data_IF_950602168094
#
_entry.id   IF_950602168094
#
_cell.length_a   1.000
_cell.length_b   1.000
_cell.length_c   1.000
_cell.angle_alpha   90.00
_cell.angle_beta   90.00
_cell.angle_gamma   90.00
#
_symmetry.space_group_name_H-M   'P 1'
#
loop_
_entity.id
_entity.type
_entity.pdbx_description
1 polymer ?
#
# COMPACT_ATOMS: atom_id res chain seq x y z
N UNK A 1 64.54 8.18 -36.85
CA UNK A 1 65.38 8.87 -35.28
C UNK A 1 64.48 9.71 -34.73
N UNK A 2 64.15 10.51 -33.47
CA UNK A 2 63.69 11.30 -33.20
C UNK A 2 61.69 11.90 -33.24
N UNK A 3 60.78 11.27 -32.35
CA UNK A 3 59.72 11.79 -32.78
C UNK A 3 59.56 13.23 -32.06
N UNK A 4 59.77 14.45 -32.04
CA UNK A 4 59.91 15.76 -30.64
C UNK A 4 58.46 16.97 -31.18
N UNK A 5 58.00 16.66 -30.13
CA UNK A 5 56.63 17.57 -29.69
C UNK A 5 55.43 17.19 -29.17
N UNK A 6 55.68 16.63 -28.85
CA UNK A 6 53.75 15.91 -28.06
C UNK A 6 53.50 17.51 -27.42
N UNK A 7 52.87 18.36 -27.98
CA UNK A 7 51.79 19.26 -28.05
C UNK A 7 51.01 18.53 -26.88
N UNK A 8 51.30 19.09 -25.91
CA UNK A 8 50.21 19.07 -24.87
C UNK A 8 48.87 19.99 -25.45
N UNK A 9 47.85 19.21 -25.47
CA UNK A 9 46.22 19.70 -25.69
C UNK A 9 45.40 19.35 -25.50
N UNK A 10 45.05 18.00 -24.45
CA UNK A 10 44.08 17.49 -23.97
C UNK A 10 44.10 16.67 -22.84
N UNK A 11 44.22 17.89 -21.56
CA UNK A 11 43.93 17.16 -20.47
C UNK A 11 42.90 18.29 -19.63
N UNK A 12 41.80 18.35 -20.24
CA UNK A 12 40.54 19.02 -19.66
C UNK A 12 39.38 18.96 -20.24
N UNK A 13 39.24 17.09 -21.03
CA UNK A 13 37.84 16.98 -21.34
C UNK A 13 37.30 15.65 -20.29
N UNK A 14 38.79 15.20 -19.27
CA UNK A 14 37.63 14.13 -18.26
C UNK A 14 37.02 14.77 -17.01
N UNK A 15 36.84 15.43 -17.19
CA UNK A 15 36.36 16.16 -15.93
C UNK A 15 35.07 16.78 -16.22
N UNK A 16 34.40 16.68 -16.82
CA UNK A 16 32.52 16.75 -17.11
C UNK A 16 31.90 15.27 -17.02
N UNK A 17 32.04 14.27 -16.78
CA UNK A 17 31.50 13.16 -16.11
C UNK A 17 31.13 12.63 -15.21
N UNK A 18 32.01 13.61 -14.03
CA UNK A 18 31.62 13.69 -12.93
C UNK A 18 30.53 14.22 -11.66
N UNK A 19 29.69 14.76 -12.74
CA UNK A 19 28.55 15.33 -11.66
C UNK A 19 27.59 15.12 -12.16
N UNK A 20 26.72 13.48 -12.18
CA UNK A 20 25.41 13.39 -12.18
C UNK A 20 25.45 13.38 -10.51
N UNK A 21 24.18 14.21 -9.71
CA UNK A 21 23.89 13.44 -8.51
C UNK A 21 22.96 12.33 -9.05
N UNK A 22 23.33 11.60 -8.35
CA UNK A 22 22.07 10.18 -8.23
C UNK A 22 21.74 10.65 -7.20
N UNK A 23 20.40 11.71 -7.54
CA UNK A 23 19.03 12.43 -6.90
C UNK A 23 18.35 11.18 -7.67
N UNK A 24 18.34 9.71 -7.27
CA UNK A 24 16.88 9.78 -7.26
C UNK A 24 15.89 9.64 -6.35
N UNK A 25 15.61 11.21 -6.23
CA UNK A 25 14.06 11.86 -6.31
C UNK A 25 13.51 11.57 -7.77
N UNK A 26 12.81 10.78 -7.85
CA UNK A 26 11.79 11.18 -8.85
C UNK A 26 10.82 11.78 -8.64
N UNK A 27 11.08 13.21 -9.32
CA UNK A 27 10.35 14.39 -9.67
C UNK A 27 8.83 13.63 -9.73
N UNK A 28 8.13 12.72 -8.71
CA UNK A 28 6.36 12.65 -9.05
C UNK A 28 6.08 14.29 -9.18
N UNK A 29 5.62 14.48 -10.38
CA UNK A 29 4.90 15.34 -10.57
C UNK A 29 3.42 14.84 -10.90
N UNK A 30 2.13 14.82 -10.02
CA UNK A 30 0.82 14.42 -9.65
C UNK A 30 0.34 14.66 -8.31
N UNK A 31 0.49 15.28 -8.56
CA UNK A 31 -0.64 15.90 -6.59
C UNK A 31 -2.13 15.30 -6.56
N UNK A 32 -2.20 14.10 -6.53
CA UNK A 32 -3.29 13.41 -5.84
C UNK A 32 -3.01 12.96 -4.69
N UNK A 33 -3.28 13.76 -3.28
CA UNK A 33 -2.63 12.95 -2.21
C UNK A 33 -3.99 13.57 -1.02
N UNK A 34 -4.10 12.88 -0.36
CA UNK A 34 -5.13 12.29 0.72
C UNK A 34 -5.04 12.92 1.96
N UNK A 35 -5.40 13.72 2.23
CA UNK A 35 -4.77 15.03 3.03
C UNK A 35 -5.44 15.06 4.40
N UNK A 36 -6.51 14.29 4.91
CA UNK A 36 -7.50 14.54 5.28
C UNK A 36 -6.92 13.98 7.44
N UNK A 37 -6.74 14.57 8.14
CA UNK A 37 -6.47 13.81 9.53
C UNK A 37 -7.08 12.34 9.79
N UNK A 38 -5.61 11.79 10.05
CA UNK A 38 -6.14 10.62 10.98
C UNK A 38 -4.65 10.23 12.06
N UNK A 39 -4.97 9.42 12.94
CA UNK A 39 -3.99 9.07 13.80
C UNK A 39 -3.61 7.10 13.39
N UNK A 40 -2.39 7.06 13.44
CA UNK A 40 -1.73 6.22 13.20
C UNK A 40 -1.33 5.51 14.35
N UNK A 41 -1.66 3.76 14.50
CA UNK A 41 -1.12 3.04 14.98
C UNK A 41 -0.50 1.73 14.99
N UNK A 42 -0.17 1.01 16.01
CA UNK A 42 0.33 -0.48 15.75
C UNK A 42 -0.23 -1.25 16.70
N UNK A 43 -0.55 -2.42 16.48
CA UNK A 43 -1.32 -3.65 17.28
C UNK A 43 -0.06 -5.00 16.29
N UNK A 44 -0.16 -6.24 17.22
CA UNK A 44 0.18 -7.03 16.75
C UNK A 44 -1.38 -8.00 16.89
N UNK A 45 -2.28 -7.96 17.62
CA UNK A 45 -3.30 -8.55 17.81
C UNK A 45 -4.37 -8.81 16.49
N UNK A 46 -4.53 -10.23 16.72
CA UNK A 46 -5.69 -10.32 15.95
C UNK A 46 -4.99 -10.45 13.85
N UNK A 47 -3.92 -10.25 13.97
CA UNK A 47 -3.16 -10.48 12.85
C UNK A 47 -3.18 -11.80 11.96
N UNK A 48 -3.16 -13.15 12.49
CA UNK A 48 -3.66 -13.80 11.77
C UNK A 48 -5.06 -14.49 11.36
N UNK A 49 -6.14 -13.63 12.48
CA UNK A 49 -7.43 -13.87 11.55
C UNK A 49 -8.01 -12.80 10.30
N UNK A 50 -7.14 -11.67 10.82
CA UNK A 50 -7.18 -10.53 9.28
C UNK A 50 -6.27 -11.26 8.02
N UNK A 51 -5.04 -11.61 8.18
CA UNK A 51 -4.49 -12.40 7.38
C UNK A 51 -5.55 -13.80 6.82
N UNK A 52 -6.14 -14.75 7.51
CA UNK A 52 -7.01 -15.57 6.81
C UNK A 52 -8.43 -15.01 6.03
N UNK A 53 -8.63 -13.42 6.48
CA UNK A 53 -9.73 -12.75 5.84
C UNK A 53 -9.45 -12.64 4.61
N UNK A 54 -7.91 -12.18 4.36
CA UNK A 54 -7.49 -12.11 3.22
C UNK A 54 -7.48 -12.93 2.09
N UNK A 55 -7.18 -14.04 2.83
CA UNK A 55 -7.01 -15.17 1.62
C UNK A 55 -8.49 -15.42 1.33
N UNK A 56 -9.46 -15.39 2.42
CA UNK A 56 -10.66 -15.76 1.70
C UNK A 56 -11.50 -14.83 0.72
N UNK A 57 -11.24 -13.22 1.10
CA UNK A 57 -11.66 -12.39 0.55
C UNK A 57 -11.04 -12.62 -1.62
N UNK A 58 -9.47 -12.44 -1.19
CA UNK A 58 -8.72 -12.83 -2.37
C UNK A 58 -9.60 -13.92 -3.63
N UNK A 59 -9.64 -14.95 -3.30
CA UNK A 59 -10.62 -16.07 -3.38
C UNK A 59 -11.21 -15.95 -4.12
N UNK A 60 -12.59 -15.26 -3.02
CA UNK A 60 -14.12 -14.88 -3.00
C UNK A 60 -14.34 -14.54 -3.87
N UNK A 61 -14.08 -12.93 -4.32
CA UNK A 61 -14.50 -11.75 -4.45
C UNK A 61 -13.63 -11.35 -5.41
N UNK A 62 -12.04 -11.08 -5.40
CA UNK A 62 -11.35 -10.80 -6.07
C UNK A 62 -10.80 -11.91 -7.64
N UNK A 63 -11.76 -13.50 -6.76
CA UNK A 63 -11.32 -14.63 -7.86
C UNK A 63 -9.82 -14.68 -8.64
N UNK A 64 -8.82 -14.64 -7.65
CA UNK A 64 -7.36 -15.02 -7.64
C UNK A 64 -7.49 -16.66 -7.24
N UNK A 65 -7.29 -17.71 -7.86
CA UNK A 65 -7.49 -19.09 -7.46
C UNK A 65 -5.80 -19.70 -6.90
N UNK A 66 -4.76 -19.83 -7.63
CA UNK A 66 -3.63 -19.84 -7.40
C UNK A 66 -2.63 -18.73 -6.57
N UNK A 67 -2.77 -18.99 -5.14
CA UNK A 67 -1.74 -17.93 -4.88
C UNK A 67 -2.06 -18.27 -3.34
N UNK A 68 -0.87 -18.09 -2.53
CA UNK A 68 -0.52 -18.62 -1.11
C UNK A 68 -0.81 -16.64 -0.39
N UNK A 69 -1.41 -16.72 0.99
CA UNK A 69 -1.51 -15.61 1.79
C UNK A 69 0.03 -16.22 3.28
N UNK A 70 0.79 -15.41 3.29
CA UNK A 70 1.74 -15.63 4.39
C UNK A 70 1.90 -14.38 5.05
N UNK A 71 2.00 -14.62 6.51
CA UNK A 71 2.46 -13.70 8.01
C UNK A 71 3.69 -13.00 7.33
N UNK A 72 3.92 -11.66 7.33
CA UNK A 72 5.62 -11.45 7.42
C UNK A 72 6.26 -11.74 8.55
N UNK A 73 7.10 -11.52 8.38
CA UNK A 73 7.97 -11.50 9.73
C UNK A 73 8.13 -9.97 10.39
N UNK A 74 8.04 -9.79 12.03
CA UNK A 74 8.07 -8.85 12.45
C UNK A 74 9.25 -8.32 12.95
N UNK A 75 10.38 -9.09 12.54
CA UNK A 75 11.67 -9.00 12.72
C UNK A 75 12.20 -7.21 11.96
N UNK A 76 10.98 -7.10 10.47
CA UNK A 76 11.56 -5.73 9.84
C UNK A 76 10.35 -5.65 10.03
N UNK A 77 9.52 -4.66 10.76
CA UNK A 77 8.56 -3.79 10.89
C UNK A 77 8.49 -2.64 9.98
N UNK A 78 7.06 -2.65 8.75
CA UNK A 78 7.34 -0.69 8.19
C UNK A 78 7.44 0.34 8.82
N UNK A 79 8.21 1.15 9.12
CA UNK A 79 7.97 1.95 9.46
C UNK A 79 6.42 2.94 9.39
N UNK A 80 5.84 3.42 10.98
CA UNK A 80 4.44 3.91 10.84
C UNK A 80 4.14 5.17 9.39
N UNK A 81 5.57 5.87 10.00
CA UNK A 81 5.62 7.21 8.96
C UNK A 81 5.41 7.09 7.59
N UNK A 82 6.38 5.70 6.71
CA UNK A 82 6.52 5.06 5.75
C UNK A 82 4.65 4.84 5.11
N UNK A 83 4.11 4.06 6.16
CA UNK A 83 2.86 3.36 5.98
C UNK A 83 2.02 5.03 5.82
N UNK A 84 2.21 5.82 6.71
CA UNK A 84 1.40 6.89 6.39
C UNK A 84 1.39 7.90 5.87
N UNK A 85 2.58 7.66 4.01
CA UNK A 85 3.18 8.46 3.29
C UNK A 85 2.31 7.36 2.10
N UNK A 86 1.99 5.92 2.47
CA UNK A 86 1.69 5.04 1.92
C UNK A 86 -0.35 5.40 1.78
N UNK A 87 -0.65 5.54 2.77
CA UNK A 87 -1.98 6.01 3.09
C UNK A 87 -2.25 7.40 2.58
N UNK A 88 -1.47 8.12 2.51
CA UNK A 88 -1.86 9.94 2.40
C UNK A 88 -1.44 9.68 0.06
N UNK A 89 -0.62 8.66 -0.08
CA UNK A 89 -0.56 8.57 -1.71
C UNK A 89 -1.68 8.28 -2.19
N UNK A 90 -2.94 8.97 -2.41
CA UNK A 90 -3.94 9.16 -3.46
C UNK A 90 -3.79 9.13 -4.91
N UNK A 91 -2.86 8.24 -5.22
CA UNK A 91 -2.84 7.67 -7.03
C UNK A 91 -4.44 7.05 -6.47
N UNK A 92 -5.56 7.62 -8.04
CA UNK A 92 -6.79 7.33 -8.02
C UNK A 92 -6.63 5.92 -8.12
N UNK A 93 -6.21 4.85 -8.06
CA UNK A 93 -5.70 3.67 -8.01
C UNK A 93 -5.48 2.37 -6.77
N UNK A 94 -5.29 3.25 -5.79
CA UNK A 94 -4.75 2.55 -4.52
C UNK A 94 -6.39 2.02 -3.89
N UNK A 95 -6.67 0.26 -3.98
CA UNK A 95 -7.87 -0.05 -3.57
C UNK A 95 -7.50 -0.92 -2.56
N UNK A 96 -8.56 -0.74 -1.82
CA UNK A 96 -8.65 -1.05 0.12
C UNK A 96 -9.74 -2.58 0.28
N UNK A 97 -9.41 -3.54 0.00
CA UNK A 97 -9.96 -4.72 0.51
C UNK A 97 -10.96 -4.76 1.87
N UNK A 98 -12.35 -5.16 1.40
CA UNK A 98 -12.62 -4.40 2.67
C UNK A 98 -12.64 -6.27 3.98
N UNK A 99 -12.09 -6.55 4.71
CA UNK A 99 -12.02 -7.73 5.20
C UNK A 99 -12.90 -7.92 6.59
N UNK A 100 -14.11 -7.44 6.58
CA UNK A 100 -14.81 -7.28 7.43
C UNK A 100 -14.87 -6.80 9.00
N UNK A 101 -15.28 -6.88 10.34
CA UNK A 101 -15.53 -5.96 11.03
C UNK A 101 -14.70 -6.20 12.33
N UNK A 102 -14.09 -5.14 12.26
CA UNK A 102 -12.86 -5.44 13.19
C UNK A 102 -13.44 -6.03 14.59
N UNK A 103 -11.39 -6.69 14.71
CA UNK A 103 -12.05 -7.48 16.21
C UNK A 103 -11.40 -6.60 17.72
N UNK A 104 -12.68 -7.24 18.41
CA UNK A 104 -11.94 -6.74 20.00
C UNK A 104 -13.18 -5.70 20.56
N UNK A 105 -12.52 -4.63 20.90
CA UNK A 105 -14.23 -3.86 21.79
C UNK A 105 -14.44 -2.65 20.92
N UNK A 106 -13.52 -2.30 19.73
CA UNK A 106 -13.78 -0.88 19.28
C UNK A 106 -14.66 -1.20 18.13
N UNK A 107 -15.47 -0.66 17.86
CA UNK A 107 -16.32 -0.79 16.46
C UNK A 107 -15.22 0.17 15.01
N UNK A 108 -15.39 -0.68 14.20
CA UNK A 108 -14.70 -0.35 13.32
C UNK A 108 -14.69 -1.79 11.93
N UNK A 109 -13.93 -1.56 11.02
CA UNK A 109 -13.99 -2.70 10.34
C UNK A 109 -12.32 -2.93 9.58
N UNK A 110 -11.58 -3.94 9.00
CA UNK A 110 -10.51 -3.57 8.95
C UNK A 110 -10.37 -4.08 7.13
N UNK A 111 -9.45 -3.52 6.54
CA UNK A 111 -8.71 -3.46 4.91
C UNK A 111 -7.30 -4.51 5.26
N UNK A 112 -7.41 -4.76 4.02
CA UNK A 112 -6.09 -4.58 3.50
C UNK A 112 -6.15 -4.45 2.12
N UNK A 113 -4.60 -3.64 1.95
CA UNK A 113 -3.95 -3.02 0.97
C UNK A 113 -3.04 -3.61 0.35
N UNK A 114 -2.75 -3.13 -0.94
CA UNK A 114 -1.31 -3.75 -1.44
C UNK A 114 -0.66 -2.44 -1.01
N UNK A 115 0.49 -2.52 -0.38
CA UNK A 115 2.23 -1.85 -0.57
C UNK A 115 2.49 -1.22 -2.19
N UNK A 116 2.82 -0.17 -2.00
CA UNK A 116 3.90 -0.42 -3.38
C UNK A 116 5.00 -1.30 -3.33
N UNK A 117 5.46 -1.59 -4.34
CA UNK A 117 6.05 -3.12 -4.75
C UNK A 117 7.60 -2.72 -4.79
N UNK A 118 8.11 -3.56 -4.28
CA UNK A 118 9.81 -3.46 -3.90
C UNK A 118 10.37 -3.65 -5.18
N UNK A 119 11.47 -2.85 -5.81
CA UNK A 119 11.32 -2.96 -7.47
C UNK A 119 12.27 -4.53 -7.32
N UNK A 120 11.45 -5.38 -8.23
CA UNK A 120 12.37 -6.32 -8.73
C UNK A 120 11.26 -8.01 -8.07
N UNK A 121 10.04 -6.82 -7.59
CA UNK A 121 9.43 -8.23 -6.98
C UNK A 121 8.12 -7.94 -7.20
N UNK A 122 7.46 -7.73 -8.21
CA UNK A 122 6.27 -7.56 -8.98
C UNK A 122 5.10 -8.13 -8.78
N UNK A 123 5.50 -9.98 -8.66
CA UNK A 123 4.37 -11.07 -8.46
C UNK A 123 4.49 -11.19 -6.94
N UNK A 124 5.28 -10.77 -6.10
CA UNK A 124 4.98 -10.93 -4.49
C UNK A 124 4.36 -9.43 -4.00
N UNK A 125 3.18 -9.49 -3.58
CA UNK A 125 2.78 -8.50 -3.26
C UNK A 125 2.46 -8.11 -1.55
N UNK A 126 3.06 -7.29 -1.16
CA UNK A 126 2.90 -7.17 0.34
C UNK A 126 2.03 -6.48 0.71
N UNK A 127 0.70 -7.13 1.58
CA UNK A 127 -0.13 -6.67 1.71
C UNK A 127 -0.43 -5.45 3.79
N UNK A 128 -0.76 -4.30 3.58
CA UNK A 128 -0.53 -3.82 4.87
C UNK A 128 -2.25 -4.41 5.65
N UNK A 129 -2.66 -4.60 6.53
CA UNK A 129 -3.52 -5.14 7.53
C UNK A 129 -3.85 -4.27 8.20
N UNK A 130 -5.20 -3.15 7.68
CA UNK A 130 -5.60 -2.27 8.75
C UNK A 130 -7.05 -2.14 9.00
N UNK A 131 -6.70 -2.20 10.80
CA UNK A 131 -8.41 -1.64 11.00
C UNK A 131 -8.45 -0.15 11.12
N UNK A 132 -9.38 0.16 10.57
CA UNK A 132 -10.01 1.85 10.90
C UNK A 132 -11.27 1.52 11.70
N UNK A 133 -11.14 2.75 12.73
CA UNK A 133 -12.22 3.16 13.75
C UNK A 133 -12.55 4.57 13.65
N UNK A 134 -13.37 4.97 14.78
CA UNK A 134 -14.14 6.33 14.03
C UNK A 134 -13.47 7.50 15.29
N UNK A 135 -13.09 6.90 16.72
CA UNK A 135 -12.63 7.99 17.62
C UNK A 135 -11.45 8.11 17.89
N UNK A 136 -10.53 9.55 17.70
CA UNK A 136 -10.17 10.20 18.35
C UNK A 136 -9.78 11.50 17.75
N UNK A 137 -10.89 12.61 19.21
CA UNK A 137 -10.96 14.06 18.41
C UNK A 137 -11.74 14.35 16.91
N UNK A 138 -12.50 13.80 16.56
CA UNK A 138 -12.93 13.58 15.11
C UNK A 138 -12.36 13.34 14.12
N UNK A 139 -11.38 12.00 14.30
CA UNK A 139 -10.27 11.56 13.25
C UNK A 139 -10.44 10.16 13.41
N UNK A 140 -10.42 9.27 12.10
CA UNK A 140 -10.43 7.80 12.27
C UNK A 140 -8.83 7.90 12.50
N UNK A 141 -9.11 6.55 13.61
CA UNK A 141 -8.08 5.72 14.14
C UNK A 141 -7.18 4.93 13.23
N UNK A 142 -6.88 4.15 12.37
CA UNK A 142 -6.03 3.61 12.06
C UNK A 142 -4.99 2.88 12.55
N UNK A 143 -5.29 1.28 12.65
CA UNK A 143 -4.19 0.15 13.26
C UNK A 143 -3.61 -0.54 12.47
N UNK A 144 -2.23 -0.24 12.20
CA UNK A 144 -1.69 -1.48 11.25
C UNK A 144 -1.62 -2.65 12.34
N UNK A 145 -2.29 -4.02 12.06
CA UNK A 145 -2.18 -5.29 12.91
C UNK A 145 -0.87 -5.89 12.33
N UNK A 146 -0.36 -6.27 10.85
CA UNK A 146 0.82 -6.48 10.55
C UNK A 146 0.54 -6.40 8.95
N UNK A 147 1.38 -7.22 8.62
CA UNK A 147 1.89 -7.28 6.89
C UNK A 147 1.55 -9.00 6.50
N UNK A 148 1.04 -8.90 5.24
CA UNK A 148 0.55 -10.14 4.86
C UNK A 148 1.19 -10.50 3.44
N UNK A 149 2.70 -11.40 2.87
CA UNK A 149 2.96 -11.28 1.80
C UNK A 149 1.66 -12.75 1.02
N UNK A 150 1.17 -12.11 -0.33
CA UNK A 150 0.36 -12.96 -1.36
C UNK A 150 1.72 -13.22 -2.31
N UNK A 151 1.82 -14.26 -2.54
CA UNK A 151 2.34 -14.42 -3.77
C UNK A 151 1.39 -15.45 -5.07
N UNK A 152 1.17 -14.71 -5.84
CA UNK A 152 0.55 -15.20 -6.87
C UNK A 152 1.19 -16.24 -8.03
N UNK A 153 1.04 -17.47 -7.81
CA UNK A 153 2.12 -18.28 -8.98
C UNK A 153 0.84 -18.07 -10.31
N UNK A 154 0.54 -17.18 -10.68
CA UNK A 154 -0.45 -17.20 -12.01
C UNK A 154 0.44 -15.89 -12.17
N UNK A 155 0.92 -14.99 -11.71
CA UNK A 155 1.47 -13.25 -12.00
C UNK A 155 0.68 -12.62 -12.34
N UNK A 156 -0.78 -13.04 -11.82
CA UNK A 156 -1.65 -11.71 -12.26
C UNK A 156 -1.15 -10.46 -11.43
N UNK A 157 -2.12 -9.02 -11.93
CA UNK A 157 -1.28 -7.76 -11.60
C UNK A 157 -2.47 -7.81 -10.46
N UNK A 158 -2.64 -7.92 -9.32
CA UNK A 158 -3.08 -7.70 -7.77
C UNK A 158 -4.38 -6.99 -7.97
N UNK A 159 -3.29 -5.51 -8.20
CA UNK A 159 -3.76 -3.80 -8.16
C UNK A 159 -4.74 -3.77 -9.11
N UNK A 160 -4.70 -4.43 -10.19
CA UNK A 160 -5.66 -4.80 -11.25
C UNK A 160 -6.89 -5.14 -11.19
N UNK A 161 -6.79 -6.49 -10.68
CA UNK A 161 -7.70 -7.61 -10.35
C UNK A 161 -8.64 -6.86 -9.25
N UNK A 162 -8.08 -5.72 -8.28
CA UNK A 162 -8.82 -4.73 -7.20
C UNK A 162 -9.87 -4.39 -7.58
N UNK A 163 -9.17 -3.34 -8.81
CA UNK A 163 -9.99 -2.07 -9.47
C UNK A 163 -11.01 -3.01 -10.44
N UNK A 164 -11.21 -4.37 -11.05
CA UNK A 164 -11.95 -5.00 -11.30
C UNK A 164 -13.22 -5.23 -10.66
N UNK A 165 -13.57 -5.24 -9.51
CA UNK A 165 -14.32 -5.99 -8.31
C UNK A 165 -15.32 -5.24 -8.68
N UNK A 166 -16.88 -4.97 -8.97
CA UNK A 166 -17.63 -3.93 -8.92
C UNK A 166 -17.99 -3.31 -7.50
N UNK A 167 -18.20 -2.42 -7.96
CA UNK A 167 -18.68 -1.64 -6.61
C UNK A 167 -20.10 -2.17 -6.28
N UNK A 168 -20.03 -1.99 -4.95
CA UNK A 168 -21.24 -2.43 -4.06
C UNK A 168 -22.77 -1.75 -4.53
N UNK A 169 -23.62 -2.73 -4.60
CA UNK A 169 -24.63 -2.24 -5.47
C UNK A 169 -25.61 -1.78 -4.86
N UNK A 170 -26.15 -1.32 -3.18
CA UNK A 170 -27.18 -0.25 -2.21
C UNK A 170 -26.23 -0.08 -1.82
N UNK A 171 -24.79 0.94 -2.10
CA UNK A 171 -24.34 1.41 -1.63
C UNK A 171 -23.87 1.50 0.16
N UNK A 172 -24.26 0.23 0.70
CA UNK A 172 -24.20 -0.93 1.85
C UNK A 172 -22.40 -1.12 1.71
N UNK A 173 -21.65 -0.57 2.24
CA UNK A 173 -20.12 -1.70 2.41
C UNK A 173 -20.00 -2.63 2.86
N UNK A 174 -19.89 -3.63 2.52
CA UNK A 174 -19.73 -4.69 3.17
C UNK A 174 -18.19 -5.72 3.13
N UNK A 175 -18.05 -6.73 3.65
CA UNK A 175 -16.97 -7.69 3.46
C UNK A 175 -16.40 -8.68 2.36
N UNK A 176 -15.54 -7.98 1.24
CA UNK A 176 -15.66 -8.36 0.14
C UNK A 176 -15.08 -7.22 -0.82
N UNK A 177 -16.02 -6.11 -0.59
CA UNK A 177 -15.76 -4.80 -1.34
C UNK A 177 -14.94 -4.34 -1.77
N UNK A 178 -14.58 -3.67 -2.22
CA UNK A 178 -13.07 -2.37 -3.03
C UNK A 178 -13.30 -1.18 -3.09
N UNK A 179 -12.76 -0.52 -1.73
CA UNK A 179 -12.82 0.68 -1.64
C UNK A 179 -11.41 1.60 -1.94
N UNK A 180 -11.57 2.70 -2.21
CA UNK A 180 -10.76 3.89 -2.24
C UNK A 180 -10.60 4.70 -1.00
N UNK A 181 -9.42 4.85 -0.74
CA UNK A 181 -8.91 5.51 0.58
C UNK A 181 -10.19 6.93 1.12
N UNK A 182 -10.65 7.59 0.24
CA UNK A 182 -11.81 8.09 1.14
C UNK A 182 -13.26 7.84 1.46
N UNK A 183 -13.25 7.02 0.58
CA UNK A 183 -14.63 5.79 0.97
C UNK A 183 -14.02 4.71 2.62
N UNK A 184 -13.16 4.35 2.70
CA UNK A 184 -12.06 3.85 3.95
C UNK A 184 -12.30 4.92 5.00
N UNK A 185 -12.46 6.10 4.87
CA UNK A 185 -12.28 7.54 5.70
C UNK A 185 -14.18 7.61 6.13
N UNK A 186 -14.74 7.87 4.70
CA UNK A 186 -15.87 8.20 5.42
C UNK A 186 -17.23 6.77 6.08
N UNK A 187 -16.83 5.81 5.84
CA UNK A 187 -17.32 4.53 6.37
C UNK A 187 -16.10 4.37 7.76
N UNK A 188 -15.41 5.02 7.62
CA UNK A 188 -14.58 4.95 9.55
C UNK A 188 -15.65 6.08 9.97
N UNK A 189 -16.11 6.82 9.50
CA UNK A 189 -16.62 7.95 10.23
C UNK A 189 -17.99 7.84 10.21
N UNK A 190 -18.78 6.62 9.48
CA UNK A 190 -19.93 6.38 9.52
C UNK A 190 -20.86 7.69 8.90
N UNK A 191 -19.83 8.14 7.73
CA UNK A 191 -20.53 9.42 7.08
C UNK A 191 -21.41 8.61 5.83
N UNK A 192 -22.16 7.18 5.70
CA UNK A 192 -22.54 7.09 4.65
C UNK A 192 -23.74 6.77 4.83
N UNK A 193 -24.58 7.32 6.14
CA UNK A 193 -25.50 7.04 6.90
C UNK A 193 -26.68 8.08 6.93
N UNK A 194 -26.32 9.24 6.00
CA UNK A 194 -27.09 10.86 6.00
C UNK A 194 -27.71 10.53 4.62
#
# INVERSE_FOLDING_TARGET
>A
MCPSKAIFFVFSVALFFGIQPTSSAAAFRGTNLFWEPFHLSRSSDHRAIYSGRLHLHLFRDVDLEHFRVEEADESSPLPLRELQNQLRYEKTLRRFLHLGPAEGNRPGFVVGFPLAPEIGYEHRVTFALLAAHPLVNNFPVFTLHGLAHVTDFEKNDIEELLAQVPPPFDHAVGAGDVLSMVEVYDEALGLHAL
#
